data_IF_175159408844
#
_entry.id   IF_175159408844
#
_cell.length_a   1.000
_cell.length_b   1.000
_cell.length_c   1.000
_cell.angle_alpha   90.00
_cell.angle_beta   90.00
_cell.angle_gamma   90.00
#
_symmetry.space_group_name_H-M   'P 1'
#
loop_
_entity.id
_entity.type
_entity.pdbx_description
1 polymer ?
#
# COMPACT_ATOMS: atom_id res chain seq x y z
N UNK A 1 -2.32 18.73 1.38
CA UNK A 1 -0.57 18.73 1.26
C UNK A 1 -0.47 16.98 0.82
N UNK A 2 -0.02 17.15 -0.34
CA UNK A 2 0.28 16.44 -1.32
C UNK A 2 1.49 15.63 -0.69
N UNK A 3 1.82 14.38 -0.92
CA UNK A 3 3.18 14.15 -0.13
C UNK A 3 3.67 13.73 -2.23
N UNK A 4 5.36 13.58 -1.80
CA UNK A 4 5.65 13.49 -3.04
C UNK A 4 7.13 12.19 -2.73
N UNK A 5 6.59 10.89 -3.38
CA UNK A 5 7.35 9.98 -3.22
C UNK A 5 8.66 9.92 -4.40
N UNK A 6 8.66 10.67 -5.00
CA UNK A 6 9.29 11.16 -6.19
C UNK A 6 8.95 10.06 -7.51
N UNK A 7 9.30 9.83 -8.80
CA UNK A 7 9.45 9.32 -9.90
C UNK A 7 9.50 7.54 -10.13
N UNK A 8 8.47 7.32 -10.31
CA UNK A 8 8.90 5.34 -10.76
C UNK A 8 8.96 5.08 -12.04
N UNK A 9 9.93 3.98 -12.65
CA UNK A 9 10.01 3.72 -13.43
C UNK A 9 9.15 2.45 -13.90
N UNK A 10 8.34 2.46 -14.79
CA UNK A 10 6.97 1.13 -14.90
C UNK A 10 7.44 -0.39 -15.12
N UNK A 11 8.97 -0.46 -15.55
CA UNK A 11 9.47 -1.20 -16.38
C UNK A 11 10.21 -2.05 -15.01
N UNK A 12 10.16 -1.51 -14.15
CA UNK A 12 11.11 -1.41 -12.69
C UNK A 12 10.40 -3.39 -12.18
N UNK A 13 11.67 -3.87 -12.10
CA UNK A 13 10.91 -5.50 -11.22
C UNK A 13 10.26 -5.38 -10.24
N UNK A 14 9.76 -4.39 -9.36
CA UNK A 14 9.04 -4.03 -8.40
C UNK A 14 8.13 -2.98 -8.13
N UNK A 15 7.50 -2.85 -10.16
CA UNK A 15 6.89 -1.53 -10.50
C UNK A 15 6.01 -1.70 -9.76
N UNK A 16 5.16 -3.51 -10.02
CA UNK A 16 3.59 -2.95 -9.28
C UNK A 16 3.42 -2.45 -8.19
N UNK A 17 4.67 -3.43 -7.26
CA UNK A 17 4.51 -2.86 -5.60
C UNK A 17 5.06 -1.19 -5.56
N UNK A 18 5.59 -0.39 -6.00
CA UNK A 18 5.67 0.94 -6.53
C UNK A 18 4.49 1.80 -6.80
N UNK A 19 3.66 1.43 -7.80
CA UNK A 19 2.70 1.81 -7.81
C UNK A 19 1.61 1.83 -7.08
N UNK A 20 1.17 0.57 -6.15
CA UNK A 20 0.21 0.45 -5.63
C UNK A 20 0.68 1.01 -3.87
N UNK A 21 1.82 1.06 -3.72
CA UNK A 21 2.36 1.75 -2.51
C UNK A 21 2.31 3.50 -3.01
N UNK A 22 2.19 4.20 -4.17
CA UNK A 22 1.94 5.68 -4.71
C UNK A 22 0.42 5.55 -4.66
N UNK A 23 -0.61 4.64 -5.48
CA UNK A 23 -2.12 4.93 -5.06
C UNK A 23 -2.58 4.89 -3.54
N UNK A 24 -2.31 4.01 -2.67
CA UNK A 24 -2.33 4.03 -1.43
C UNK A 24 -1.84 5.23 -0.41
N UNK A 25 -0.90 5.89 -1.01
CA UNK A 25 0.02 6.54 -0.51
C UNK A 25 -0.60 8.09 -0.66
N UNK A 26 -1.56 8.21 -1.32
CA UNK A 26 -1.70 9.47 -1.75
C UNK A 26 -1.10 10.24 -2.82
N UNK A 27 0.08 9.72 -2.96
CA UNK A 27 1.09 9.90 -3.82
C UNK A 27 1.03 10.67 -5.08
N UNK A 28 1.72 11.69 -5.71
CA UNK A 28 1.85 12.19 -7.05
C UNK A 28 2.50 10.54 -7.96
N UNK A 29 1.76 10.65 -9.21
CA UNK A 29 1.78 9.62 -9.80
C UNK A 29 2.92 10.35 -11.34
N UNK A 30 4.10 10.44 -11.28
CA UNK A 30 5.09 10.33 -11.93
C UNK A 30 5.81 9.37 -12.56
N UNK A 31 5.94 8.94 -13.89
CA UNK A 31 7.17 8.16 -14.56
C UNK A 31 8.16 8.64 -15.40
N UNK A 32 9.30 7.77 -15.07
CA UNK A 32 10.60 8.09 -15.56
C UNK A 32 11.41 7.54 -16.23
N UNK A 33 10.44 6.52 -17.15
CA UNK A 33 10.98 5.35 -17.88
C UNK A 33 10.98 6.19 -18.91
N UNK A 34 12.33 5.56 -20.13
CA UNK A 34 12.79 5.87 -21.42
C UNK A 34 11.50 5.82 -22.45
N UNK A 35 11.63 7.28 -23.12
CA UNK A 35 10.82 7.37 -24.51
C UNK A 35 10.40 5.96 -24.73
N UNK A 36 9.57 5.83 -24.86
CA UNK A 36 8.73 4.77 -25.66
C UNK A 36 8.96 2.86 -25.08
N UNK A 37 9.48 2.90 -24.01
CA UNK A 37 9.64 1.79 -23.20
C UNK A 37 8.53 2.07 -21.47
N UNK A 38 7.33 1.79 -21.84
CA UNK A 38 6.79 2.10 -20.78
C UNK A 38 5.79 0.82 -20.56
N UNK A 39 5.72 -0.02 -19.30
CA UNK A 39 4.25 -0.75 -19.49
C UNK A 39 3.06 -0.39 -19.02
N UNK A 40 2.36 -0.52 -20.36
CA UNK A 40 0.78 0.62 -20.16
C UNK A 40 0.20 -0.48 -19.53
N UNK A 41 0.06 -1.86 -19.01
CA UNK A 41 -0.59 -2.53 -18.16
C UNK A 41 -0.47 -2.28 -17.14
N UNK A 42 0.75 -2.26 -16.22
CA UNK A 42 0.75 -1.73 -15.19
C UNK A 42 -0.16 -0.11 -14.70
N UNK A 43 0.54 0.70 -15.97
CA UNK A 43 0.09 1.95 -15.50
C UNK A 43 -1.42 2.13 -16.04
N UNK A 44 -2.33 1.21 -16.48
CA UNK A 44 -3.46 1.60 -16.65
C UNK A 44 -4.73 1.01 -15.22
N UNK A 45 -3.32 -0.21 -14.56
CA UNK A 45 -4.25 0.03 -13.37
C UNK A 45 -3.73 0.94 -12.44
N UNK A 46 -3.18 2.06 -12.30
CA UNK A 46 -2.96 3.65 -11.64
C UNK A 46 -4.39 4.50 -12.45
N UNK A 47 -4.78 4.11 -13.43
CA UNK A 47 -5.74 5.12 -13.82
C UNK A 47 -7.72 4.71 -13.99
N UNK A 48 -8.24 5.01 -13.79
CA UNK A 48 -9.99 4.74 -13.49
C UNK A 48 -10.75 4.91 -14.45
N UNK A 49 -11.45 4.52 -14.75
CA UNK A 49 -12.16 4.59 -16.04
C UNK A 49 -12.94 6.04 -16.42
N UNK A 50 -12.98 6.98 -15.50
CA UNK A 50 -13.42 8.28 -15.95
C UNK A 50 -11.63 8.58 -16.29
N UNK A 51 -10.72 8.45 -16.47
CA UNK A 51 -9.14 8.94 -16.42
C UNK A 51 -8.73 9.71 -15.94
N UNK A 52 -9.51 9.82 -14.41
CA UNK A 52 -8.57 10.25 -12.98
C UNK A 52 -7.11 9.27 -12.88
N UNK A 53 -6.48 9.73 -11.76
CA UNK A 53 -5.60 8.80 -10.95
C UNK A 53 -6.30 8.10 -10.15
N UNK A 54 -5.92 7.19 -9.84
CA UNK A 54 -6.21 5.88 -8.65
C UNK A 54 -5.25 6.45 -7.58
N UNK A 55 -6.12 7.28 -6.64
CA UNK A 55 -4.96 8.31 -5.47
C UNK A 55 -6.07 8.20 -4.39
N UNK A 56 -4.97 7.82 -3.63
CA UNK A 56 -6.17 8.17 -1.94
C UNK A 56 -5.91 9.54 -1.19
N UNK A 57 -6.83 9.93 -0.23
CA UNK A 57 -6.46 11.33 -0.25
C UNK A 57 -5.67 12.01 0.67
N UNK A 58 -5.43 11.20 1.51
CA UNK A 58 -4.36 11.49 2.61
C UNK A 58 -2.76 11.25 2.51
N UNK A 59 -1.78 11.55 3.30
CA UNK A 59 -0.65 11.01 3.13
C UNK A 59 -0.44 9.90 3.72
N UNK A 60 -0.14 8.62 2.90
CA UNK A 60 -0.01 7.48 3.79
C UNK A 60 0.86 7.20 4.55
N UNK A 61 -0.15 6.56 5.74
CA UNK A 61 1.12 6.33 6.99
C UNK A 61 0.80 4.33 7.26
N UNK A 62 1.67 4.69 8.06
CA UNK A 62 2.01 3.23 8.42
C UNK A 62 0.95 2.68 9.77
N UNK A 63 -0.09 1.65 9.86
CA UNK A 63 -1.13 1.09 10.55
C UNK A 63 0.31 0.86 12.37
N UNK A 64 -0.34 0.71 13.02
CA UNK A 64 0.16 1.26 14.74
C UNK A 64 1.06 0.11 15.04
N UNK A 65 0.45 -0.80 14.56
CA UNK A 65 1.00 -2.35 14.82
C UNK A 65 1.76 -2.42 13.89
N UNK A 66 2.41 -1.59 13.14
CA UNK A 66 3.99 -2.34 12.37
C UNK A 66 4.94 -1.33 12.81
N UNK A 67 4.55 0.17 13.36
CA UNK A 67 5.52 1.04 13.52
C UNK A 67 6.52 0.90 14.46
N UNK A 68 6.96 -0.27 15.63
CA UNK A 68 7.80 -0.50 16.04
C UNK A 68 8.34 -1.96 15.09
N UNK A 69 8.37 -2.93 14.36
CA UNK A 69 8.39 -3.69 13.38
C UNK A 69 9.81 -3.53 12.69
N UNK A 70 10.26 -4.18 12.34
CA UNK A 70 11.43 -4.27 10.94
C UNK A 70 10.73 -5.21 9.86
N UNK A 71 9.61 -4.88 8.95
CA UNK A 71 8.89 -5.36 8.26
C UNK A 71 9.92 -5.70 7.10
N UNK A 72 11.14 -5.07 6.80
CA UNK A 72 12.50 -5.84 5.85
C UNK A 72 12.87 -6.92 6.27
N UNK A 73 13.21 -7.33 7.52
CA UNK A 73 13.93 -8.16 8.12
C UNK A 73 14.12 -9.16 9.27
N UNK A 74 12.80 -9.24 9.61
CA UNK A 74 12.17 -9.85 10.91
C UNK A 74 11.78 -11.09 10.81
N UNK A 75 11.46 -11.62 9.46
CA UNK A 75 10.92 -12.45 8.69
C UNK A 75 9.54 -12.47 9.42
N UNK A 76 9.01 -11.65 9.74
CA UNK A 76 7.11 -11.75 10.10
C UNK A 76 6.12 -10.75 10.36
N UNK A 77 6.75 -9.55 9.56
CA UNK A 77 6.13 -8.07 9.82
C UNK A 77 5.37 -8.10 8.70
N UNK A 78 4.70 -7.50 8.17
CA UNK A 78 3.94 -7.29 7.04
C UNK A 78 4.08 -5.08 6.96
N UNK A 79 4.86 -4.76 6.14
CA UNK A 79 4.22 -3.26 6.14
C UNK A 79 2.58 -2.93 5.85
N UNK A 80 1.86 -2.05 6.58
CA UNK A 80 0.48 -1.83 6.37
C UNK A 80 0.65 -0.74 5.99
N UNK A 81 0.51 -0.01 5.31
CA UNK A 81 -0.06 1.68 4.91
C UNK A 81 -1.28 1.89 5.14
N UNK A 82 -2.28 2.93 5.25
CA UNK A 82 -3.90 2.67 5.54
C UNK A 82 -3.85 4.90 5.01
N UNK A 83 -4.90 4.96 4.61
CA UNK A 83 -5.14 6.26 3.69
C UNK A 83 -7.00 5.39 3.77
N UNK A 84 -7.65 7.17 3.30
CA UNK A 84 -9.11 7.07 3.13
C UNK A 84 -8.98 7.66 1.23
N UNK A 85 -10.16 7.08 1.21
CA UNK A 85 -11.37 7.54 -0.38
C UNK A 85 -12.35 8.56 0.47
N UNK A 86 -13.14 8.53 -0.52
CA UNK A 86 -14.33 9.24 -0.89
C UNK A 86 -15.20 8.57 -0.14
N UNK A 87 -14.83 7.46 0.11
CA UNK A 87 -16.20 6.36 0.60
C UNK A 87 -15.81 5.29 1.63
N UNK A 88 -14.28 5.18 1.66
CA UNK A 88 -13.83 4.09 2.94
C UNK A 88 -12.72 4.07 3.04
N UNK A 89 -11.95 2.70 3.88
CA UNK A 89 -10.71 2.95 4.13
C UNK A 89 -10.09 2.14 3.61
N UNK A 90 -9.21 2.85 3.31
CA UNK A 90 -7.65 1.74 2.14
C UNK A 90 -6.44 1.44 3.16
N UNK A 91 -6.49 0.08 2.97
CA UNK A 91 -5.30 -0.25 3.35
C UNK A 91 -4.38 -0.93 2.41
N UNK A 92 -3.20 -0.98 1.95
CA UNK A 92 -2.37 -1.51 1.56
C UNK A 92 -1.02 -2.41 2.49
N UNK A 93 -1.18 -3.61 1.75
CA UNK A 93 -0.28 -4.54 2.56
C UNK A 93 1.01 -5.09 2.01
N UNK A 94 2.10 -4.83 2.37
CA UNK A 94 3.42 -5.14 1.58
C UNK A 94 4.54 -6.24 2.25
N UNK A 95 4.72 -7.01 1.84
CA UNK A 95 5.79 -7.75 2.35
C UNK A 95 7.00 -7.47 1.38
N UNK A 96 7.70 -7.05 2.52
CA UNK A 96 9.04 -6.33 2.10
C UNK A 96 10.11 -6.77 2.57
N UNK A 97 9.99 -8.30 2.98
CA UNK A 97 11.25 -8.98 3.58
C UNK A 97 12.49 -9.43 2.71
N UNK A 98 13.21 -9.43 3.31
CA UNK A 98 14.57 -9.88 2.42
C UNK A 98 14.94 -8.45 1.29
N UNK A 99 14.39 -7.67 1.61
CA UNK A 99 15.30 -6.05 0.61
C UNK A 99 15.47 -4.98 1.55
N UNK A 100 16.42 -4.57 1.08
CA UNK A 100 17.02 -3.27 2.31
C UNK A 100 17.63 -2.64 1.44
N UNK A 101 18.27 -1.15 2.12
CA UNK A 101 18.85 0.17 1.52
C UNK A 101 20.61 -0.44 2.49
N UNK A 102 21.61 -0.82 1.22
CA UNK A 102 23.14 -0.77 2.06
C UNK A 102 23.41 0.45 2.12
N UNK A 103 23.84 0.95 3.01
CA UNK A 103 24.38 2.24 3.17
C UNK A 103 25.83 2.40 2.69
N UNK A 104 26.36 0.94 2.50
CA UNK A 104 28.25 1.30 2.38
C UNK A 104 27.82 1.02 0.73
N UNK A 105 27.25 0.30 0.07
CA UNK A 105 27.32 0.09 -1.51
C UNK A 105 26.17 1.37 -1.89
N UNK A 106 25.92 2.20 -1.45
CA UNK A 106 24.38 3.02 -1.94
C UNK A 106 23.44 2.59 -2.40
N UNK A 107 23.04 1.27 -2.60
CA UNK A 107 21.88 0.45 -3.12
C UNK A 107 21.11 0.13 -2.61
N UNK A 108 19.61 -0.75 -3.09
CA UNK A 108 19.15 -1.57 -2.41
C UNK A 108 20.16 -3.16 -2.78
N UNK A 109 20.01 -4.12 -1.73
CA UNK A 109 20.34 -5.43 -1.74
C UNK A 109 19.07 -6.32 -1.67
N UNK A 110 18.93 -7.56 -1.92
CA UNK A 110 18.18 -8.55 -1.55
C UNK A 110 19.40 -9.09 -0.81
N UNK A 111 18.61 -9.62 0.37
CA UNK A 111 19.60 -10.41 1.46
C UNK A 111 19.17 -11.68 1.68
N UNK A 112 17.95 -11.68 1.29
CA UNK A 112 17.56 -13.11 1.88
C UNK A 112 16.58 -13.02 0.26
N UNK A 113 17.02 -14.46 -0.89
CA UNK A 113 16.40 -15.13 -1.56
C UNK A 113 15.05 -15.42 -1.94
N UNK A 114 15.25 -15.84 -0.47
CA UNK A 114 14.06 -17.62 -0.02
C UNK A 114 12.99 -16.94 0.81
N UNK A 115 12.10 -16.62 0.56
CA UNK A 115 11.08 -15.63 1.54
C UNK A 115 10.32 -17.24 1.75
N UNK A 116 9.84 -17.02 2.65
CA UNK A 116 8.62 -17.94 3.31
C UNK A 116 7.78 -16.72 3.44
N UNK A 117 6.23 -17.71 3.08
CA UNK A 117 4.86 -16.74 3.22
C UNK A 117 4.75 -16.58 4.34
N UNK A 118 4.26 -15.11 4.76
CA UNK A 118 4.07 -14.58 6.25
C UNK A 118 2.56 -14.19 6.21
N UNK A 119 2.02 -14.36 7.77
CA UNK A 119 0.84 -14.20 7.66
C UNK A 119 0.20 -13.15 8.42
N UNK A 120 -0.31 -11.96 8.40
CA UNK A 120 -0.70 -10.59 9.51
C UNK A 120 -2.13 -11.01 9.43
N UNK A 121 -2.52 -9.78 9.78
CA UNK A 121 -4.23 -9.64 10.55
C UNK A 121 -3.98 -8.13 9.92
N UNK A 122 -5.48 -7.53 9.57
CA UNK A 122 -6.17 -6.77 9.51
C UNK A 122 -7.48 -6.25 10.10
N UNK A 123 -7.19 -5.08 10.73
CA UNK A 123 -8.61 -4.61 11.71
C UNK A 123 -8.98 -3.25 11.22
N UNK A 124 -10.53 -3.19 11.48
CA UNK A 124 -10.71 -2.12 10.99
C UNK A 124 -10.37 -0.52 11.71
N UNK A 125 -9.84 -0.50 13.16
CA UNK A 125 -8.70 0.30 13.86
C UNK A 125 -7.28 0.35 13.26
N UNK A 126 -7.36 -0.13 12.88
CA UNK A 126 -5.70 0.10 11.51
C UNK A 126 -6.06 1.26 10.90
N UNK A 127 -7.00 1.52 10.27
CA UNK A 127 -7.42 3.03 9.62
C UNK A 127 -7.56 3.65 10.45
N UNK A 128 -6.67 4.50 11.20
CA UNK A 128 -6.97 5.71 12.72
C UNK A 128 -8.17 6.47 12.18
N UNK A 129 -8.85 7.10 10.93
CA UNK A 129 -9.10 8.02 10.26
C UNK A 129 -10.78 7.59 9.95
N UNK A 130 -11.34 6.38 9.53
CA UNK A 130 -12.19 5.70 9.36
C UNK A 130 -13.23 6.41 9.87
N UNK A 131 -13.16 6.33 11.09
CA UNK A 131 -14.72 7.10 12.03
C UNK A 131 -15.18 8.24 10.60
N UNK A 132 -14.09 9.21 10.31
CA UNK A 132 -14.23 10.33 9.39
C UNK A 132 -15.58 10.50 7.97
N UNK A 133 -15.40 8.92 7.62
CA UNK A 133 -16.08 8.20 6.44
C UNK A 133 -17.15 6.93 6.97
N UNK A 134 -17.05 6.89 7.56
CA UNK A 134 -17.98 6.20 7.98
C UNK A 134 -19.58 7.09 8.94
N UNK A 135 -20.47 6.25 8.96
CA UNK A 135 -21.38 7.03 9.17
C UNK A 135 -21.75 6.99 11.03
N UNK A 136 -22.48 8.20 11.59
CA UNK A 136 -22.30 9.05 12.68
C UNK A 136 -22.63 7.51 13.67
N UNK A 137 -23.26 6.94 13.26
CA UNK A 137 -24.01 6.01 14.33
C UNK A 137 -22.51 4.77 14.14
N UNK A 138 -21.86 4.94 13.91
CA UNK A 138 -21.12 3.76 13.35
C UNK A 138 -20.13 2.84 14.72
N UNK A 139 -20.51 2.01 14.81
CA UNK A 139 -20.54 0.86 16.17
C UNK A 139 -18.53 0.70 16.54
N UNK A 140 -18.04 0.59 14.90
CA UNK A 140 -16.77 -0.23 14.97
C UNK A 140 -16.68 -0.91 14.33
N UNK A 141 -18.13 -1.95 13.21
CA UNK A 141 -18.17 -3.22 12.79
C UNK A 141 -17.34 -2.65 11.30
N UNK A 142 -17.08 -3.59 10.43
CA UNK A 142 -16.61 -3.10 8.96
C UNK A 142 -16.57 -4.16 8.22
N UNK A 143 -16.75 -3.79 7.02
CA UNK A 143 -16.47 -5.01 5.94
C UNK A 143 -15.40 -4.86 5.24
N UNK A 144 -14.63 -6.02 5.31
CA UNK A 144 -13.59 -5.84 3.99
C UNK A 144 -13.41 -6.53 2.58
N UNK A 145 -12.80 -5.74 1.60
CA UNK A 145 -13.29 -6.11 0.21
C UNK A 145 -11.65 -6.72 -0.46
N UNK A 146 -11.55 -7.67 -0.25
CA UNK A 146 -10.08 -8.02 -1.01
C UNK A 146 -10.01 -8.37 -2.19
N UNK A 147 -9.64 -7.02 -3.18
CA UNK A 147 -9.79 -6.87 -4.45
C UNK A 147 -8.57 -8.01 -5.47
N UNK A 148 -7.99 -9.05 -4.97
CA UNK A 148 -7.50 -10.02 -5.44
C UNK A 148 -8.17 -10.99 -5.11
N UNK A 149 -8.72 -10.98 -4.55
CA UNK A 149 -9.41 -13.20 -3.45
C UNK A 149 -10.72 -12.11 -3.90
N UNK A 150 -11.27 -11.32 -4.45
CA UNK A 150 -12.86 -11.39 -4.79
C UNK A 150 -13.91 -11.59 -3.79
N UNK A 151 -13.29 -11.46 -2.49
CA UNK A 151 -13.79 -12.00 -0.80
C UNK A 151 -14.29 -10.70 -0.32
N UNK A 152 -15.38 -11.10 0.33
CA UNK A 152 -16.25 -9.47 1.51
C UNK A 152 -16.12 -10.38 2.55
N UNK A 153 -15.61 -9.71 3.54
CA UNK A 153 -15.24 -10.70 5.11
C UNK A 153 -15.72 -9.66 5.72
N UNK A 154 -17.11 -9.77 6.87
CA UNK A 154 -16.95 -8.96 7.89
C UNK A 154 -16.43 -9.05 9.22
N UNK A 155 -16.21 -7.79 9.73
CA UNK A 155 -14.92 -7.63 10.70
C UNK A 155 -15.73 -7.34 11.63
N UNK A 156 -16.30 -7.96 13.07
CA UNK A 156 -17.06 -7.68 14.29
C UNK A 156 -16.10 -6.02 14.69
N UNK A 157 -16.23 -5.10 15.33
CA UNK A 157 -15.75 -4.34 16.17
C UNK A 157 -15.04 -5.13 17.26
N UNK A 158 -13.50 -4.55 17.05
CA UNK A 158 -12.51 -5.33 17.82
C UNK A 158 -11.94 -6.24 17.52
N UNK A 159 -12.57 -6.95 16.52
CA UNK A 159 -11.66 -7.95 15.80
C UNK A 159 -10.29 -8.09 15.89
#
# INVERSE_FOLDING_TARGET
MQTDWDMFNSLHPMAEYHGAARAVGGCAIYVSDKPGNHDFNLLKKLVLPNGSILRAKLPGRPTRDCLFFDPARDGKSLLKIWNLNDHCGVIGVFNCQGAGWCRVGKKNLIHDEQLSTITGVIRSKDVNYLPRVADSDWEGNAIIYSHLGGELTYLPKDA
#
